data_IF_305688371722
#
_entry.id   IF_305688371722
#
_cell.length_a   1.000
_cell.length_b   1.000
_cell.length_c   1.000
_cell.angle_alpha   90.00
_cell.angle_beta   90.00
_cell.angle_gamma   90.00
#
_symmetry.space_group_name_H-M   'P 1'
#
loop_
_entity.id
_entity.type
_entity.pdbx_description
1 polymer ?
#
# COMPACT_ATOMS: atom_id res chain seq x y z
N UNK A 1 11.89 -22.24 -6.35
CA UNK A 1 10.83 -21.40 -5.94
C UNK A 1 11.55 -20.31 -5.12
N UNK A 2 11.86 -18.99 -6.13
CA UNK A 2 11.65 -17.71 -5.24
C UNK A 2 11.12 -17.62 -4.47
N UNK A 3 11.21 -17.35 -3.07
CA UNK A 3 10.39 -17.13 -2.17
C UNK A 3 10.30 -15.24 -1.93
N UNK A 4 10.96 -14.66 -3.00
CA UNK A 4 11.18 -13.02 -2.90
C UNK A 4 9.45 -12.53 -3.45
N UNK A 5 9.10 -13.14 -4.77
CA UNK A 5 7.93 -12.30 -5.40
C UNK A 5 6.59 -12.65 -4.48
N UNK A 6 6.77 -13.83 -3.60
CA UNK A 6 5.36 -14.09 -2.35
C UNK A 6 5.18 -12.99 -1.05
N UNK A 7 7.17 -13.30 -1.00
CA UNK A 7 7.03 -12.11 0.60
C UNK A 7 6.59 -10.43 0.00
N UNK A 8 6.92 -10.53 -1.55
CA UNK A 8 6.92 -8.50 -1.80
C UNK A 8 5.64 -8.61 -2.54
N UNK A 9 4.24 -9.56 -2.70
CA UNK A 9 3.04 -9.71 -3.59
C UNK A 9 1.98 -9.72 -2.62
N UNK A 10 2.70 -10.27 -1.19
CA UNK A 10 1.19 -10.63 -0.34
C UNK A 10 0.71 -9.09 0.43
N UNK A 11 1.80 -8.30 0.29
CA UNK A 11 0.70 -6.85 1.21
C UNK A 11 0.43 -6.18 0.18
N UNK A 12 0.51 -6.52 -1.13
CA UNK A 12 -0.46 -5.42 -2.59
C UNK A 12 -2.24 -5.92 -2.40
N UNK A 13 -2.06 -7.89 -2.02
CA UNK A 13 -3.32 -8.20 -2.62
C UNK A 13 -4.22 -7.89 -1.24
N UNK A 14 -3.47 -8.27 0.08
CA UNK A 14 -4.17 -7.70 1.34
C UNK A 14 -4.71 -5.49 1.61
N UNK A 15 -3.83 -4.73 0.80
CA UNK A 15 -3.98 -3.79 1.05
C UNK A 15 -5.14 -3.34 0.03
N UNK A 16 -5.34 -4.14 -1.51
CA UNK A 16 -6.03 -3.78 -2.20
C UNK A 16 -7.32 -4.21 -2.20
N UNK A 17 -7.59 -5.52 -1.43
CA UNK A 17 -9.11 -5.57 -0.69
C UNK A 17 -9.51 -4.97 0.07
N UNK A 18 -8.48 -4.68 1.22
CA UNK A 18 -8.94 -3.68 2.21
C UNK A 18 -9.50 -2.43 1.01
N UNK A 19 -8.50 -2.01 0.12
CA UNK A 19 -9.54 -0.62 0.02
C UNK A 19 -10.61 -0.71 -0.84
N UNK A 20 -11.00 -1.84 -1.67
CA UNK A 20 -12.07 -2.32 -2.23
C UNK A 20 -13.47 -2.23 -1.37
N UNK A 21 -12.74 -2.91 -0.38
CA UNK A 21 -13.86 -3.23 1.32
C UNK A 21 -14.47 -2.01 1.77
N UNK A 22 -13.27 -1.11 1.77
CA UNK A 22 -13.81 0.54 2.50
C UNK A 22 -13.85 1.30 1.91
N UNK A 23 -14.36 1.32 0.35
CA UNK A 23 -14.89 2.02 -0.49
C UNK A 23 -16.07 1.60 -0.74
N UNK A 24 -16.69 0.05 -1.23
CA UNK A 24 -17.65 -0.31 -1.37
C UNK A 24 -18.66 -0.35 -0.19
N UNK A 25 -18.55 -0.67 0.64
CA UNK A 25 -19.19 0.08 2.34
C UNK A 25 -20.38 -1.36 1.91
N UNK A 26 -20.62 -1.92 1.89
CA UNK A 26 -22.03 -2.48 1.40
C UNK A 26 -23.17 -2.38 2.60
N UNK A 27 -24.09 -1.97 2.66
CA UNK A 27 -24.90 -1.26 3.52
C UNK A 27 -25.14 -2.29 4.83
N UNK A 28 -25.25 -3.61 3.94
CA UNK A 28 -25.95 -5.28 4.34
C UNK A 28 -24.84 -5.34 5.23
N UNK A 29 -23.24 -5.20 4.59
CA UNK A 29 -22.27 -5.70 5.56
C UNK A 29 -21.30 -5.15 6.75
N UNK A 30 -21.75 -3.95 6.14
CA UNK A 30 -21.67 -3.09 6.96
C UNK A 30 -22.03 -2.75 8.40
N UNK A 31 -23.24 -2.80 8.87
CA UNK A 31 -24.11 -3.30 9.76
C UNK A 31 -23.73 -5.24 10.51
N UNK A 32 -22.31 -5.76 10.55
CA UNK A 32 -22.82 -7.07 10.78
C UNK A 32 -21.31 -6.74 11.83
N UNK A 33 -21.13 -7.33 12.54
CA UNK A 33 -20.11 -7.28 13.86
C UNK A 33 -18.72 -7.78 13.37
N UNK A 34 -19.00 -8.31 12.36
CA UNK A 34 -17.33 -9.19 11.51
C UNK A 34 -16.58 -7.78 10.65
N UNK A 35 -17.49 -7.20 9.91
CA UNK A 35 -17.37 -6.04 9.11
C UNK A 35 -16.33 -5.57 9.70
N UNK A 36 -15.58 -4.99 11.25
CA UNK A 36 -14.71 -3.91 11.43
C UNK A 36 -13.81 -4.50 11.42
N UNK A 37 -13.64 -5.46 12.77
CA UNK A 37 -12.62 -6.62 12.80
C UNK A 37 -12.10 -7.26 11.46
N UNK A 38 -13.10 -7.77 10.28
CA UNK A 38 -12.38 -8.10 8.39
C UNK A 38 -11.48 -6.94 7.94
N UNK A 39 -11.93 -5.67 7.87
CA UNK A 39 -11.22 -4.50 7.44
C UNK A 39 -9.84 -4.30 8.26
N UNK A 40 -9.94 -4.16 9.44
CA UNK A 40 -8.82 -4.26 10.76
C UNK A 40 -7.28 -5.23 9.95
N UNK A 41 -8.00 -6.31 10.49
CA UNK A 41 -7.09 -7.68 9.98
C UNK A 41 -6.29 -6.80 8.22
N UNK A 42 -7.19 -6.93 7.26
CA UNK A 42 -6.67 -6.71 6.32
C UNK A 42 -5.64 -5.86 6.11
N UNK A 43 -5.92 -4.22 6.85
CA UNK A 43 -4.98 -2.97 6.53
C UNK A 43 -3.62 -3.25 7.06
N UNK A 44 -4.00 -4.43 9.04
CA UNK A 44 -3.17 -3.64 9.86
C UNK A 44 -1.55 -5.16 9.23
N UNK A 45 -2.47 -6.04 8.86
CA UNK A 45 -1.42 -7.14 8.35
C UNK A 45 -0.91 -6.58 6.58
N UNK A 46 -1.89 -6.17 6.23
CA UNK A 46 -1.20 -5.70 4.89
C UNK A 46 -0.20 -4.49 5.14
N UNK A 47 -0.48 -3.15 5.93
CA UNK A 47 0.65 -2.69 6.22
C UNK A 47 1.69 -3.41 7.50
N UNK A 48 1.80 -3.99 7.67
CA UNK A 48 2.83 -4.27 8.55
C UNK A 48 3.91 -4.91 7.65
N UNK A 49 3.29 -6.58 6.71
CA UNK A 49 4.02 -7.05 5.92
C UNK A 49 4.63 -5.69 4.72
N UNK A 50 3.82 -4.54 4.32
CA UNK A 50 4.19 -3.90 3.68
C UNK A 50 5.78 -3.41 3.86
N UNK A 51 5.48 -2.61 5.40
CA UNK A 51 7.07 -1.84 5.94
C UNK A 51 7.92 -3.22 5.86
N UNK A 52 8.14 -4.41 6.02
CA UNK A 52 8.79 -5.81 6.00
C UNK A 52 9.39 -5.54 4.59
N UNK A 53 8.51 -5.32 3.40
CA UNK A 53 8.85 -5.53 1.95
C UNK A 53 9.78 -4.46 1.46
N UNK A 54 9.14 -3.07 2.02
CA UNK A 54 9.86 -1.63 1.53
C UNK A 54 10.84 -1.91 1.90
N UNK A 55 11.63 -2.17 3.98
CA UNK A 55 12.78 -2.19 3.72
C UNK A 55 13.91 -3.03 3.17
N UNK A 56 12.82 -4.54 2.73
CA UNK A 56 14.35 -5.51 1.86
C UNK A 56 14.57 -4.85 0.85
N UNK A 57 13.53 -4.25 0.23
CA UNK A 57 13.65 -3.72 -1.27
C UNK A 57 14.77 -2.75 -0.79
N UNK A 58 14.61 -1.56 -0.23
CA UNK A 58 15.39 -0.65 -0.43
C UNK A 58 16.83 -1.05 0.46
N UNK A 59 16.94 -2.00 1.04
CA UNK A 59 18.56 -3.07 1.20
C UNK A 59 18.87 -2.94 -0.02
N UNK A 60 18.42 -3.58 -1.07
CA UNK A 60 18.58 -4.19 -2.63
C UNK A 60 19.04 -2.93 -3.40
N UNK A 61 18.50 -2.06 -3.12
CA UNK A 61 18.20 -0.42 -3.74
C UNK A 61 20.01 0.27 -3.31
N UNK A 62 20.36 0.33 -2.12
CA UNK A 62 21.32 0.77 -1.56
C UNK A 62 22.39 -0.28 -2.08
N UNK A 63 22.32 -1.56 -1.91
CA UNK A 63 23.51 -2.62 -2.50
C UNK A 63 24.00 -2.19 -4.06
N UNK A 64 22.62 -2.35 -4.52
CA UNK A 64 22.53 -1.65 -6.22
C UNK A 64 23.52 -0.60 -6.70
N UNK A 65 23.06 1.18 -5.66
CA UNK A 65 23.84 2.23 -5.62
C UNK A 65 25.47 1.87 -5.51
N UNK A 66 25.59 1.23 -4.70
CA UNK A 66 27.26 0.96 -4.08
C UNK A 66 27.69 0.66 -5.65
N UNK A 67 27.29 -0.37 -6.50
CA UNK A 67 27.94 -0.72 -7.70
C UNK A 67 27.52 0.11 -8.90
N UNK A 68 27.08 1.16 -8.44
CA UNK A 68 26.53 2.36 -9.53
C UNK A 68 25.45 2.25 -10.85
N UNK A 69 24.37 0.87 -10.51
CA UNK A 69 22.95 0.68 -11.07
C UNK A 69 22.09 1.08 -10.18
N UNK A 70 21.48 2.26 -10.53
CA UNK A 70 20.04 2.04 -10.07
C UNK A 70 19.25 2.68 -11.29
N UNK A 71 18.40 1.80 -11.46
CA UNK A 71 17.67 2.94 -12.50
C UNK A 71 16.73 3.34 -12.11
N UNK A 72 16.13 4.63 -12.69
CA UNK A 72 15.42 5.43 -12.26
C UNK A 72 13.97 4.90 -11.87
N UNK A 73 13.64 3.95 -13.16
CA UNK A 73 12.35 2.97 -12.72
C UNK A 73 12.21 2.78 -11.25
N UNK A 74 13.61 1.99 -10.19
CA UNK A 74 13.81 1.94 -9.32
C UNK A 74 13.82 2.13 -8.03
N UNK A 75 14.32 3.57 -8.39
CA UNK A 75 13.77 4.64 -7.30
C UNK A 75 12.46 5.09 -7.29
N UNK A 76 11.70 5.57 -8.23
CA UNK A 76 10.13 5.41 -8.64
C UNK A 76 9.59 4.54 -8.18
N UNK A 77 10.07 3.27 -8.24
CA UNK A 77 9.11 2.29 -7.68
C UNK A 77 9.28 2.21 -6.26
N UNK A 78 10.63 2.68 -5.65
CA UNK A 78 10.52 2.65 -3.96
C UNK A 78 9.90 3.71 -3.38
N UNK A 79 9.81 5.22 -4.18
CA UNK A 79 9.32 6.09 -3.77
C UNK A 79 7.67 6.05 -3.52
N UNK A 80 7.14 4.93 -4.48
CA UNK A 80 5.64 5.01 -4.51
C UNK A 80 5.31 3.64 -3.79
N UNK A 81 6.29 2.99 -3.21
CA UNK A 81 6.32 1.59 -2.12
C UNK A 81 5.96 2.25 -0.59
N UNK A 82 6.68 3.62 -0.92
CA UNK A 82 6.82 4.47 0.66
C UNK A 82 5.90 4.90 0.91
N UNK A 83 5.43 5.90 -0.25
CA UNK A 83 3.82 6.26 -0.27
C UNK A 83 2.56 5.28 0.17
N UNK A 84 2.65 4.41 -0.69
CA UNK A 84 1.86 3.71 -0.46
C UNK A 84 1.47 2.68 1.02
N UNK A 85 3.17 2.43 1.39
CA UNK A 85 3.06 2.07 2.86
C UNK A 85 3.02 3.35 4.22
N UNK A 86 2.72 4.53 3.90
CA UNK A 86 2.67 5.89 4.69
C UNK A 86 0.81 5.53 4.61
N UNK A 87 0.47 5.91 3.42
CA UNK A 87 -1.25 6.14 3.58
C UNK A 87 -2.07 4.84 4.26
N UNK A 88 -1.40 3.74 3.53
CA UNK A 88 -1.96 3.11 4.62
C UNK A 88 -1.49 2.48 5.97
N UNK A 89 -0.43 2.57 6.54
CA UNK A 89 0.01 2.90 7.40
C UNK A 89 -0.90 3.32 8.46
N UNK A 90 -0.64 4.92 8.42
CA UNK A 90 -1.54 5.97 8.66
C UNK A 90 -3.42 5.18 8.84
N UNK A 91 -4.14 4.46 8.02
CA UNK A 91 -5.05 3.52 8.14
C UNK A 91 -4.88 2.24 9.40
N UNK A 92 -4.23 1.96 9.17
CA UNK A 92 -3.57 0.78 9.92
C UNK A 92 -3.65 1.13 11.27
N UNK A 93 -2.87 2.20 11.86
CA UNK A 93 -2.77 3.02 12.85
C UNK A 93 -3.96 3.24 13.40
N UNK A 94 -5.02 3.56 12.64
CA UNK A 94 -6.24 4.25 13.30
C UNK A 94 -6.73 3.11 13.57
N UNK A 95 -6.63 2.13 13.06
CA UNK A 95 -7.82 0.45 13.45
C UNK A 95 -6.81 -0.27 14.56
N UNK A 96 -5.74 -0.29 15.06
CA UNK A 96 -5.33 -0.52 16.11
C UNK A 96 -5.38 0.46 17.70
N UNK A 97 -5.81 1.79 17.29
CA UNK A 97 -6.02 2.60 18.14
C UNK A 97 -7.35 2.13 18.88
N UNK A 98 -8.39 2.65 17.40
CA UNK A 98 -9.86 1.57 17.71
C UNK A 98 -10.03 0.17 18.87
N UNK A 99 -8.94 -0.76 18.23
CA UNK A 99 -8.86 -1.91 18.91
C UNK A 99 -8.75 -2.00 20.03
N UNK A 100 -7.60 -1.18 20.19
CA UNK A 100 -7.05 -1.64 21.62
C UNK A 100 -7.07 -0.51 22.60
N UNK A 101 -8.56 0.18 22.30
CA UNK A 101 -8.82 1.35 23.02
C UNK A 101 -8.81 2.08 24.42
N UNK A 102 -8.46 0.66 25.17
CA UNK A 102 -8.25 0.42 26.73
C UNK A 102 -6.76 1.11 26.47
N UNK A 103 -6.10 0.88 25.92
CA UNK A 103 -4.62 1.46 26.09
C UNK A 103 -4.45 2.51 25.32
N UNK A 104 -5.22 3.50 25.47
CA UNK A 104 -5.17 4.90 24.26
C UNK A 104 -6.11 5.84 25.08
N UNK A 105 -5.44 7.16 25.16
CA UNK A 105 -6.52 8.41 25.86
C UNK A 105 -7.25 8.89 24.88
N UNK A 106 -8.43 9.50 25.20
CA UNK A 106 -9.54 10.01 24.56
C UNK A 106 -9.08 10.92 23.57
N UNK A 107 -8.03 11.16 23.08
CA UNK A 107 -7.63 12.76 22.33
C UNK A 107 -7.25 11.50 21.11
N UNK A 108 -6.27 10.73 21.67
CA UNK A 108 -5.96 9.92 20.79
C UNK A 108 -7.02 9.16 19.91
N UNK A 109 -7.72 8.50 21.13
CA UNK A 109 -9.28 8.21 20.27
C UNK A 109 -9.45 9.14 19.59
N UNK A 110 -10.26 9.86 19.14
CA UNK A 110 -11.01 10.99 18.70
C UNK A 110 -10.15 10.98 17.59
N UNK A 111 -9.08 11.30 17.35
CA UNK A 111 -8.25 11.26 16.17
C UNK A 111 -8.19 10.10 14.97
N UNK A 112 -8.35 8.92 15.84
CA UNK A 112 -8.19 7.77 15.14
C UNK A 112 -9.90 7.42 14.69
N UNK A 113 -10.68 7.70 15.26
CA UNK A 113 -12.06 7.53 14.69
C UNK A 113 -12.62 8.63 13.57
N UNK A 114 -11.69 10.30 13.48
CA UNK A 114 -12.00 11.07 12.82
C UNK A 114 -11.29 10.34 11.20
N UNK A 115 -10.15 9.94 11.12
CA UNK A 115 -9.58 9.20 10.42
C UNK A 115 -10.20 7.71 9.91
N UNK A 116 -10.77 6.88 10.52
CA UNK A 116 -11.59 6.07 10.10
C UNK A 116 -13.47 6.63 9.61
N UNK A 117 -13.67 7.76 9.52
CA UNK A 117 -14.99 8.30 9.37
C UNK A 117 -14.77 8.06 7.63
N UNK A 118 -15.84 7.91 7.07
CA UNK A 118 -16.03 7.44 5.11
C UNK A 118 -15.42 8.53 4.95
N UNK A 119 -15.95 10.47 5.19
CA UNK A 119 -15.17 11.47 4.64
C UNK A 119 -13.65 11.56 4.45
N UNK A 120 -12.97 10.56 5.67
CA UNK A 120 -11.44 10.71 5.50
C UNK A 120 -10.80 9.21 4.61
N UNK A 121 -11.12 8.45 5.24
CA UNK A 121 -10.93 6.97 5.25
C UNK A 121 -11.33 6.33 3.75
N UNK A 122 -12.35 7.22 2.68
CA UNK A 122 -12.72 6.51 1.54
C UNK A 122 -11.46 7.08 0.86
N UNK A 123 -11.68 8.38 0.65
CA UNK A 123 -10.45 9.24 -0.33
C UNK A 123 -8.88 8.61 -0.05
N UNK A 124 -8.42 8.03 1.29
CA UNK A 124 -7.23 7.89 2.20
C UNK A 124 -7.22 6.06 1.08
N UNK A 125 -8.15 5.63 1.22
CA UNK A 125 -8.02 4.01 0.43
C UNK A 125 -8.27 4.01 -1.08
N UNK A 126 -8.81 4.98 -1.50
CA UNK A 126 -8.54 5.61 -2.89
C UNK A 126 -7.16 5.82 -3.76
N UNK A 127 -6.64 6.79 -2.75
CA UNK A 127 -5.37 7.20 -2.75
C UNK A 127 -4.80 6.01 -2.64
N UNK A 128 -4.50 5.62 -1.71
CA UNK A 128 -3.40 4.14 -1.17
C UNK A 128 -3.76 2.92 -2.40
N UNK A 129 -4.92 2.98 -3.29
CA UNK A 129 -5.71 1.90 -4.49
C UNK A 129 -5.04 2.44 -5.58
N UNK A 130 -4.60 3.77 -5.87
CA UNK A 130 -3.99 3.97 -7.18
C UNK A 130 -2.41 4.00 -6.53
N UNK A 131 -1.52 4.55 -5.51
CA UNK A 131 -0.61 4.30 -5.43
C UNK A 131 0.13 2.85 -5.56
N UNK A 132 -0.39 1.93 -4.83
CA UNK A 132 -0.58 0.50 -5.22
C UNK A 132 -0.39 -0.05 -6.83
N UNK A 133 -1.75 0.80 -7.39
CA UNK A 133 -1.33 0.14 -8.62
C UNK A 133 -0.13 0.68 -9.36
N UNK A 134 0.45 2.04 -9.11
CA UNK A 134 1.58 2.72 -9.64
C UNK A 134 2.87 2.29 -8.92
N UNK A 135 2.86 1.32 -8.06
CA UNK A 135 3.84 0.72 -7.45
C UNK A 135 4.22 -0.65 -8.00
N UNK A 136 3.11 -1.25 -8.41
CA UNK A 136 3.15 -2.63 -9.07
C UNK A 136 2.89 -2.49 -10.60
N UNK A 137 2.49 -0.80 -11.32
CA UNK A 137 2.81 -0.90 -12.74
C UNK A 137 4.69 -0.80 -12.97
N UNK A 138 5.19 0.30 -12.27
CA UNK A 138 6.48 -0.12 -11.79
C UNK A 138 7.29 -1.21 -11.60
N UNK A 139 6.86 -1.88 -10.47
CA UNK A 139 7.47 -2.92 -10.71
C UNK A 139 7.48 -3.90 -11.52
N UNK A 140 6.23 -3.98 -12.59
CA UNK A 140 6.50 -4.97 -13.76
C UNK A 140 6.91 -4.41 -15.00
N UNK A 141 7.15 -2.75 -14.76
CA UNK A 141 8.58 -2.30 -15.77
C UNK A 141 9.83 -3.02 -15.75
N UNK A 142 10.06 -3.50 -14.17
CA UNK A 142 11.74 -3.33 -13.89
C UNK A 142 11.73 -4.96 -14.31
N UNK A 143 10.52 -6.03 -14.07
CA UNK A 143 11.14 -7.46 -14.76
C UNK A 143 10.39 -7.57 -15.80
N UNK A 144 9.57 -7.35 -16.42
CA UNK A 144 9.17 -7.37 -17.83
C UNK A 144 9.14 -6.26 -19.14
N UNK A 145 9.83 -5.18 -18.21
CA UNK A 145 10.18 -3.59 -19.30
C UNK A 145 9.03 -3.12 -19.58
N UNK A 146 9.23 -1.64 -20.12
CA UNK A 146 7.76 -0.55 -19.86
C UNK A 146 6.83 -0.79 -20.78
N UNK A 147 6.71 -1.95 -21.79
CA UNK A 147 5.78 -2.00 -23.00
C UNK A 147 4.93 -3.53 -22.44
N UNK A 148 5.09 -4.30 -21.22
CA UNK A 148 4.72 -5.79 -20.99
C UNK A 148 2.65 -5.53 -21.06
N UNK A 149 2.33 -3.96 -20.66
CA UNK A 149 1.29 -3.91 -20.59
C UNK A 149 0.42 -2.10 -20.85
N UNK A 150 -0.40 -1.98 -21.29
CA UNK A 150 -0.59 -0.51 -21.48
C UNK A 150 -1.18 0.09 -20.20
N UNK A 151 -0.83 0.10 -18.82
CA UNK A 151 -1.04 0.52 -17.67
C UNK A 151 0.39 1.37 -16.92
N UNK A 152 1.08 -0.07 -17.79
CA UNK A 152 2.54 -0.08 -16.90
C UNK A 152 3.07 0.83 -17.81
N UNK A 153 2.83 0.90 -19.54
CA UNK A 153 3.80 2.00 -20.40
C UNK A 153 3.12 3.15 -20.34
N UNK A 154 1.62 3.55 -19.49
CA UNK A 154 1.35 4.68 -19.19
C UNK A 154 1.72 5.61 -17.99
N UNK A 155 2.10 4.53 -17.21
CA UNK A 155 2.62 4.68 -15.38
C UNK A 155 4.13 5.18 -15.69
N UNK A 156 4.68 4.17 -16.61
CA UNK A 156 6.49 3.98 -17.10
C UNK A 156 6.51 5.95 -17.82
N UNK A 157 6.00 6.24 -18.40
CA UNK A 157 5.99 7.10 -19.64
C UNK A 157 5.85 8.74 -18.87
N UNK A 158 4.98 8.78 -17.42
CA UNK A 158 4.75 9.47 -16.88
C UNK A 158 6.05 9.78 -16.04
N UNK A 159 6.22 8.68 -15.48
CA UNK A 159 7.36 8.97 -13.91
C UNK A 159 8.79 8.49 -14.29
N UNK A 160 8.86 8.03 -15.18
CA UNK A 160 10.21 7.61 -15.64
C UNK A 160 10.70 8.65 -17.24
N UNK A 161 9.25 8.24 -17.95
CA UNK A 161 9.84 9.01 -19.42
C UNK A 161 9.77 8.36 -20.73
N UNK A 162 9.82 8.12 -21.70
CA UNK A 162 9.48 7.70 -22.88
C UNK A 162 10.73 6.59 -23.09
N UNK A 163 10.44 5.32 -23.24
CA UNK A 163 11.58 4.49 -24.09
C UNK A 163 11.54 4.73 -25.34
N UNK A 164 12.15 5.76 -26.02
CA UNK A 164 12.62 5.67 -27.20
C UNK A 164 13.05 4.48 -28.11
#
# INVERSE_FOLDING_TARGET
MDLHPILVHFPIALLSVYAVVEVVRWPKLVRTNWWFPLKSALVIIGSAASVVTFFSGWLLEQAAEQNGMVPRVMEMHGNFALYTAAVFGVLALAHVVVLLKKYFNEQIMRIAESILQPLVAIPLAILGLLLITITGSLGGAMVYGPDVDPLVKFFYGIFVGSSN
#
